data_IF_090694943849
#
_entry.id   IF_090694943849
#
_cell.length_a   1.000
_cell.length_b   1.000
_cell.length_c   1.000
_cell.angle_alpha   90.00
_cell.angle_beta   90.00
_cell.angle_gamma   90.00
#
_symmetry.space_group_name_H-M   'P 1'
#
loop_
_entity.id
_entity.type
_entity.pdbx_description
1 polymer ?
#
# COMPACT_ATOMS: atom_id res chain seq x y z
N UNK A 1 -6.60 21.11 14.00
CA UNK A 1 -7.30 20.27 15.27
C UNK A 1 -6.47 19.21 14.82
N UNK A 2 -7.27 18.18 15.72
CA UNK A 2 -6.33 16.58 16.37
C UNK A 2 -6.51 15.81 15.33
N UNK A 3 -5.71 14.63 14.37
CA UNK A 3 -5.73 13.64 14.16
C UNK A 3 -6.50 12.73 14.25
N UNK A 4 -7.39 12.35 13.48
CA UNK A 4 -7.88 10.62 13.17
C UNK A 4 -8.60 10.37 11.94
N UNK A 5 -9.00 9.21 12.35
CA UNK A 5 -9.11 8.43 10.94
C UNK A 5 -10.80 9.49 10.62
N UNK A 6 -10.45 9.57 9.42
CA UNK A 6 -11.88 10.43 8.57
C UNK A 6 -13.00 9.58 8.15
N UNK A 7 -13.83 9.92 8.43
CA UNK A 7 -15.19 8.95 8.81
C UNK A 7 -16.52 10.12 7.66
N UNK A 8 -16.90 8.87 6.95
CA UNK A 8 -17.97 9.34 6.15
C UNK A 8 -19.38 9.32 6.17
N UNK A 9 -20.67 9.98 6.23
CA UNK A 9 -21.93 9.81 6.60
C UNK A 9 -22.85 10.59 5.26
N UNK A 10 -23.90 9.85 4.64
CA UNK A 10 -23.92 10.14 3.29
C UNK A 10 -24.95 9.63 2.37
N UNK A 11 -25.79 9.66 1.78
CA UNK A 11 -25.98 8.68 0.64
C UNK A 11 -24.88 8.31 -0.70
N UNK A 12 -24.05 8.72 -0.89
CA UNK A 12 -22.87 8.22 -1.67
C UNK A 12 -21.64 7.66 -0.92
N UNK A 13 -21.94 6.93 -0.15
CA UNK A 13 -21.51 5.74 0.79
C UNK A 13 -21.84 4.55 0.16
N UNK A 14 -20.76 3.82 -0.23
CA UNK A 14 -21.70 2.37 -0.88
C UNK A 14 -22.01 1.29 0.41
N UNK A 15 -22.64 0.35 -0.40
CA UNK A 15 -23.84 -0.48 0.76
C UNK A 15 -22.40 -1.17 1.32
N UNK A 16 -21.03 -1.55 0.91
CA UNK A 16 -20.14 -2.49 1.67
C UNK A 16 -19.48 -3.23 0.44
N UNK A 17 -18.79 -4.44 0.92
CA UNK A 17 -18.17 -4.81 0.20
C UNK A 17 -19.31 -6.39 -0.38
N UNK A 18 -18.92 -7.24 -1.73
CA UNK A 18 -19.59 -8.31 -1.61
C UNK A 18 -19.19 -9.13 -0.95
N UNK A 19 -17.93 -9.13 -0.76
CA UNK A 19 -16.95 -10.28 0.00
C UNK A 19 -17.34 -10.18 1.68
N UNK A 20 -18.87 -11.04 2.41
CA UNK A 20 -18.71 -11.45 3.99
C UNK A 20 -17.63 -11.21 4.29
N UNK A 21 -16.22 -11.33 4.00
CA UNK A 21 -15.11 -12.15 5.14
C UNK A 21 -14.47 -10.23 5.66
N UNK A 22 -14.78 -9.48 3.97
CA UNK A 22 -14.42 -8.03 4.03
C UNK A 22 -15.36 -6.59 4.61
N UNK A 23 -16.71 -7.87 5.06
CA UNK A 23 -17.65 -6.67 5.65
C UNK A 23 -17.74 -6.43 7.09
N UNK A 24 -16.45 -7.02 7.60
CA UNK A 24 -16.41 -7.05 9.17
C UNK A 24 -15.31 -5.75 9.64
N UNK A 25 -15.19 -4.57 9.30
CA UNK A 25 -15.58 -3.16 9.08
C UNK A 25 -16.45 -2.81 9.24
N UNK A 26 -17.10 -3.03 7.96
CA UNK A 26 -18.44 -2.44 7.23
C UNK A 26 -19.72 -3.45 8.39
N UNK A 27 -19.81 -3.11 9.75
CA UNK A 27 -20.79 -2.69 9.88
C UNK A 27 -21.63 -1.80 9.79
N UNK A 28 -22.67 -1.77 9.59
CA UNK A 28 -24.07 -0.88 9.69
C UNK A 28 -24.43 -0.69 10.84
N UNK A 29 -23.85 -0.93 11.75
CA UNK A 29 -24.14 -0.41 13.20
C UNK A 29 -23.89 1.22 13.22
N UNK A 30 -23.30 1.30 12.75
CA UNK A 30 -22.57 3.41 12.39
C UNK A 30 -22.57 3.51 11.40
N UNK A 31 -23.38 4.86 11.37
CA UNK A 31 -24.12 5.21 9.98
C UNK A 31 -22.92 5.77 9.21
N UNK A 32 -21.43 6.35 10.01
CA UNK A 32 -19.80 6.39 9.52
C UNK A 32 -19.35 5.29 8.75
N UNK A 33 -19.38 5.61 7.47
CA UNK A 33 -18.26 4.42 6.84
C UNK A 33 -16.97 5.25 7.37
N UNK A 34 -16.33 4.24 8.15
CA UNK A 34 -14.44 4.38 7.78
C UNK A 34 -13.91 4.56 6.86
N UNK A 35 -13.04 5.36 6.31
CA UNK A 35 -12.12 5.90 5.43
C UNK A 35 -11.29 4.49 5.16
N UNK A 36 -10.46 4.33 6.46
CA UNK A 36 -8.64 3.85 6.91
C UNK A 36 -8.29 5.47 6.56
N UNK A 37 -8.25 6.64 5.92
CA UNK A 37 -7.72 7.62 6.09
C UNK A 37 -7.33 8.32 7.21
N UNK A 38 -6.10 9.35 7.49
CA UNK A 38 -6.25 10.04 8.71
C UNK A 38 -6.35 11.35 8.10
N UNK A 39 -6.79 12.32 9.08
CA UNK A 39 -7.00 13.47 8.78
C UNK A 39 -7.44 14.53 10.12
N UNK A 40 -7.21 15.93 9.75
CA UNK A 40 -7.61 16.41 10.69
C UNK A 40 -8.72 18.05 10.25
N UNK A 41 -9.48 18.36 10.91
CA UNK A 41 -10.09 19.25 10.15
C UNK A 41 -9.17 21.22 11.36
N UNK A 42 -9.07 22.11 10.24
CA UNK A 42 -8.74 23.46 11.10
C UNK A 42 -9.82 24.44 11.47
N UNK A 43 -9.41 25.40 11.85
CA UNK A 43 -9.91 26.36 12.99
C UNK A 43 -11.51 27.14 11.41
N UNK A 44 -10.70 27.01 10.44
CA UNK A 44 -12.03 27.34 9.09
C UNK A 44 -12.89 26.26 9.01
N UNK A 45 -12.61 25.28 8.93
CA UNK A 45 -13.42 23.89 9.21
C UNK A 45 -13.50 22.93 8.22
N UNK A 46 -11.76 22.97 7.23
CA UNK A 46 -11.09 22.81 6.36
C UNK A 46 -10.78 21.26 6.74
N UNK A 47 -10.91 19.99 5.37
CA UNK A 47 -10.38 18.78 6.04
C UNK A 47 -9.26 18.53 5.76
N UNK A 48 -8.07 18.45 6.32
CA UNK A 48 -6.50 18.16 5.49
C UNK A 48 -6.67 16.60 5.75
N UNK A 49 -5.96 15.85 4.71
CA UNK A 49 -5.25 14.29 4.48
C UNK A 49 -4.54 14.61 5.12
N UNK A 50 -3.80 13.38 5.94
CA UNK A 50 -2.40 13.30 6.88
C UNK A 50 -2.31 11.65 6.07
N UNK A 51 -2.59 11.27 5.64
CA UNK A 51 -2.03 9.47 4.59
C UNK A 51 -3.52 8.64 4.92
N UNK A 52 -3.00 7.52 5.24
CA UNK A 52 -3.62 5.64 5.22
C UNK A 52 -3.19 5.52 6.65
N UNK A 53 -3.71 4.87 7.32
CA UNK A 53 -3.71 4.13 8.41
C UNK A 53 -2.92 3.23 8.26
N UNK A 54 -1.85 2.33 8.78
CA UNK A 54 -0.42 2.04 8.81
C UNK A 54 -0.90 0.33 7.84
N UNK A 55 -2.04 0.02 8.54
CA UNK A 55 -2.61 -1.27 7.54
C UNK A 55 -3.84 -1.48 6.93
N UNK A 56 -3.80 -0.02 5.76
CA UNK A 56 -4.16 0.56 4.55
C UNK A 56 -3.02 0.96 3.80
N UNK A 57 -2.09 0.97 4.11
CA UNK A 57 -1.31 1.56 2.62
C UNK A 57 -1.65 1.19 1.33
N UNK A 58 -1.20 2.47 0.46
CA UNK A 58 -1.87 2.37 -0.54
C UNK A 58 -0.60 3.37 -1.14
N UNK A 59 -0.05 2.58 -3.03
CA UNK A 59 0.65 3.65 -3.38
C UNK A 59 -0.79 4.04 -4.57
N UNK A 60 0.02 5.72 -5.09
CA UNK A 60 -1.11 6.46 -5.68
C UNK A 60 0.01 6.75 -7.13
N UNK A 61 0.00 5.44 -8.27
CA UNK A 61 1.17 6.30 -9.17
C UNK A 61 0.42 6.23 -10.21
N UNK A 62 0.65 7.34 -10.93
CA UNK A 62 0.00 7.81 -12.00
C UNK A 62 -1.61 7.92 -12.04
N UNK A 63 -1.51 8.06 -10.69
CA UNK A 63 -3.41 8.00 -10.64
C UNK A 63 -4.26 6.30 -10.53
N UNK A 64 -3.31 5.96 -10.51
CA UNK A 64 -3.81 4.06 -10.17
C UNK A 64 -3.60 3.74 -9.09
N UNK A 65 -4.19 3.11 -8.09
CA UNK A 65 -4.31 2.64 -6.48
C UNK A 65 -3.62 1.38 -6.74
N UNK A 66 -2.53 1.19 -6.20
CA UNK A 66 -1.59 -0.41 -5.86
C UNK A 66 -1.40 -0.64 -4.57
N UNK A 67 -1.77 -1.60 -4.34
CA UNK A 67 -1.88 -2.40 -2.96
C UNK A 67 -0.59 -2.92 -2.28
N UNK A 68 0.57 -2.31 -1.95
CA UNK A 68 2.03 -2.98 -1.16
C UNK A 68 1.59 -4.73 -1.16
N UNK A 69 0.94 -4.87 -0.29
CA UNK A 69 0.19 -6.46 0.25
C UNK A 69 0.34 -7.25 -1.60
N UNK A 70 -0.58 -6.70 -1.94
CA UNK A 70 -0.37 -7.29 -3.76
C UNK A 70 0.56 -7.91 -4.12
N UNK A 71 1.72 -6.91 -4.23
CA UNK A 71 2.85 -6.76 -5.32
C UNK A 71 3.99 -7.72 -4.29
N UNK A 72 3.90 -7.48 -2.90
CA UNK A 72 4.74 -8.04 -1.86
C UNK A 72 4.60 -10.14 -2.40
N UNK A 73 2.74 -10.21 -2.11
CA UNK A 73 2.70 -11.58 -2.25
C UNK A 73 3.23 -12.63 -3.47
N UNK A 74 2.90 -11.35 -4.76
CA UNK A 74 3.45 -12.01 -5.86
C UNK A 74 4.77 -11.99 -5.77
N UNK A 75 5.77 -10.99 -4.90
CA UNK A 75 7.09 -11.20 -5.04
C UNK A 75 7.71 -12.23 -4.33
N UNK A 76 6.80 -12.73 -2.84
CA UNK A 76 7.59 -13.90 -2.17
C UNK A 76 6.82 -15.55 -2.61
N UNK A 77 6.06 -15.00 -3.96
CA UNK A 77 6.03 -16.54 -4.47
C UNK A 77 8.24 -16.63 -5.22
N UNK A 78 8.31 -15.53 -5.47
CA UNK A 78 9.80 -16.05 -6.10
C UNK A 78 10.13 -16.69 -5.16
N UNK A 79 11.38 -17.89 -5.50
CA UNK A 79 12.07 -18.66 -5.01
C UNK A 79 13.23 -18.36 -4.29
N UNK A 80 13.28 -17.59 -4.90
CA UNK A 80 15.16 -16.64 -4.95
C UNK A 80 14.83 -15.76 -3.29
N UNK A 81 13.22 -15.20 -3.23
CA UNK A 81 12.82 -14.22 -2.49
C UNK A 81 12.32 -14.49 -1.12
N UNK A 82 13.30 -14.16 0.22
CA UNK A 82 12.41 -14.77 1.50
C UNK A 82 11.39 -13.33 2.56
N UNK A 83 12.14 -12.06 1.98
CA UNK A 83 10.91 -11.18 2.16
C UNK A 83 10.72 -10.15 1.20
N UNK A 84 9.81 -9.55 1.03
CA UNK A 84 9.25 -8.61 0.04
C UNK A 84 8.60 -7.20 0.91
N UNK A 85 9.14 -5.87 0.72
CA UNK A 85 8.05 -4.94 1.12
C UNK A 85 8.12 -3.55 0.36
N UNK A 86 6.83 -3.28 0.05
CA UNK A 86 6.54 -2.58 -1.02
C UNK A 86 6.31 -1.43 -0.98
N UNK A 87 6.34 -0.37 -1.57
CA UNK A 87 6.20 0.95 -0.91
C UNK A 87 6.40 2.35 -2.09
N UNK A 88 5.53 3.57 -1.92
CA UNK A 88 5.76 4.32 -3.16
C UNK A 88 7.06 5.42 -2.49
N UNK A 89 8.06 5.58 -3.63
CA UNK A 89 8.61 6.43 -3.26
C UNK A 89 8.50 8.12 -4.27
N UNK A 90 8.55 9.21 -3.67
CA UNK A 90 8.14 10.51 -4.56
C UNK A 90 8.93 10.05 -5.81
N UNK A 91 8.09 10.59 -6.84
CA UNK A 91 8.53 10.57 -8.46
C UNK A 91 7.96 11.80 -9.23
N UNK A 92 8.12 12.33 -10.20
CA UNK A 92 8.34 13.84 -10.78
C UNK A 92 7.03 13.49 -11.80
N UNK A 93 7.20 11.62 -12.37
CA UNK A 93 6.25 11.63 -13.04
C UNK A 93 5.04 10.87 -13.03
N UNK A 94 4.84 9.92 -12.25
CA UNK A 94 3.87 9.11 -11.63
C UNK A 94 3.02 9.96 -9.89
N UNK A 95 3.64 11.14 -9.59
CA UNK A 95 3.47 11.51 -7.86
C UNK A 95 4.27 10.11 -7.16
N UNK A 96 3.94 9.09 -6.90
CA UNK A 96 4.43 7.76 -6.11
C UNK A 96 4.80 6.78 -7.41
N UNK A 97 6.49 6.32 -7.57
CA UNK A 97 6.99 5.06 -8.11
C UNK A 97 6.47 4.04 -7.30
N UNK A 98 6.19 2.89 -7.77
CA UNK A 98 6.12 1.40 -6.86
C UNK A 98 7.76 1.19 -6.65
N UNK A 99 7.93 0.80 -6.07
CA UNK A 99 9.09 0.89 -5.12
C UNK A 99 9.46 -0.98 -4.35
N UNK A 100 9.99 -1.97 -4.13
CA UNK A 100 10.23 -3.01 -3.48
C UNK A 100 11.74 -3.37 -2.86
N UNK A 101 11.84 -3.20 -1.38
CA UNK A 101 12.85 -3.84 -0.70
C UNK A 101 13.05 -5.23 -0.46
N UNK A 102 13.61 -5.94 -0.96
CA UNK A 102 13.65 -7.91 -1.01
C UNK A 102 14.98 -7.75 -0.14
N UNK A 103 14.69 -8.88 0.96
CA UNK A 103 16.17 -9.90 1.19
C UNK A 103 15.78 -10.87 0.12
N UNK A 104 16.30 -12.00 0.11
CA UNK A 104 16.73 -12.87 -0.49
C UNK A 104 17.00 -14.11 0.34
N UNK A 105 16.83 -15.68 -0.28
CA UNK A 105 16.96 -16.55 1.05
C UNK A 105 18.76 -17.22 0.46
N UNK A 106 19.08 -17.34 1.98
CA UNK A 106 20.55 -17.53 1.69
C UNK A 106 21.35 -18.21 1.08
N UNK A 107 21.81 -17.79 -0.08
CA UNK A 107 22.41 -18.37 -1.09
C UNK A 107 21.64 -18.27 -2.51
N UNK A 108 21.04 -17.71 -2.73
CA UNK A 108 19.74 -17.39 -3.92
C UNK A 108 20.37 -15.97 -4.38
N UNK A 109 20.86 -15.65 -5.67
CA UNK A 109 20.69 -14.64 -6.48
C UNK A 109 19.69 -14.58 -7.60
N UNK A 110 18.84 -13.58 -7.38
CA UNK A 110 18.26 -12.70 -8.48
C UNK A 110 18.45 -11.43 -8.80
N UNK A 111 18.50 -11.00 -10.23
CA UNK A 111 18.49 -9.31 -10.45
C UNK A 111 17.25 -8.81 -10.53
N UNK A 112 17.08 -7.55 -10.31
CA UNK A 112 16.25 -6.68 -10.49
C UNK A 112 14.93 -6.91 -11.55
N UNK A 113 15.51 -6.93 -12.30
CA UNK A 113 14.55 -6.87 -13.68
C UNK A 113 13.59 -8.59 -13.97
N UNK A 114 14.91 -9.70 -13.36
CA UNK A 114 14.01 -10.68 -13.42
C UNK A 114 12.88 -10.72 -12.16
N UNK A 115 12.95 -10.16 -11.25
CA UNK A 115 12.07 -9.95 -10.22
C UNK A 115 10.88 -9.13 -10.91
N UNK A 116 11.36 -8.15 -11.47
CA UNK A 116 10.03 -6.87 -12.17
C UNK A 116 9.42 -7.74 -13.46
N UNK A 117 9.80 -8.68 -13.97
CA UNK A 117 9.35 -9.61 -14.69
C UNK A 117 8.71 -10.84 -14.66
N UNK A 118 9.08 -11.33 -13.08
CA UNK A 118 8.07 -12.07 -12.37
C UNK A 118 6.71 -11.38 -12.02
N UNK A 119 6.94 -9.93 -11.66
CA UNK A 119 5.46 -9.21 -11.11
C UNK A 119 5.10 -8.99 -12.63
N UNK A 120 5.24 -8.62 -13.39
CA UNK A 120 4.54 -8.30 -14.81
C UNK A 120 4.30 -9.45 -15.46
N UNK A 121 4.25 -10.68 -15.03
CA UNK A 121 3.51 -11.86 -15.85
C UNK A 121 2.39 -11.93 -14.99
N UNK A 122 1.87 -11.11 -13.86
CA UNK A 122 0.88 -12.01 -13.24
C UNK A 122 0.07 -10.72 -12.45
N UNK A 123 0.51 -9.76 -12.80
CA UNK A 123 -0.46 -8.27 -12.29
C UNK A 123 -0.25 -7.21 -13.41
N UNK A 124 -1.34 -6.22 -13.49
CA UNK A 124 -1.44 -5.04 -13.92
C UNK A 124 0.04 -4.37 -14.06
N UNK A 125 0.37 -3.91 -15.06
CA UNK A 125 1.57 -2.59 -15.71
C UNK A 125 1.92 -1.95 -14.67
N UNK A 126 0.78 -1.32 -14.25
CA UNK A 126 0.49 0.12 -13.28
C UNK A 126 0.99 -0.36 -11.87
N UNK A 127 1.03 -2.02 -11.48
CA UNK A 127 1.71 -2.06 -10.36
C UNK A 127 3.16 -2.51 -10.30
N UNK A 128 3.53 -2.57 -11.23
CA UNK A 128 4.89 -3.21 -11.37
C UNK A 128 5.52 -2.50 -10.80
N UNK A 129 7.03 -2.89 -9.55
CA UNK A 129 7.87 -2.11 -9.33
C UNK A 129 8.42 -1.29 -10.41
N UNK A 130 8.79 -0.07 -10.07
CA UNK A 130 9.58 0.53 -11.13
C UNK A 130 11.41 0.85 -10.52
N UNK A 131 11.59 0.24 -9.49
CA UNK A 131 12.99 -0.30 -9.05
C UNK A 131 12.72 -1.35 -7.59
N UNK A 132 14.14 -2.23 -7.99
CA UNK A 132 14.12 -2.91 -6.66
C UNK A 132 15.35 -2.72 -6.25
N UNK A 133 15.36 -3.11 -4.78
CA UNK A 133 16.77 -2.69 -3.82
C UNK A 133 16.90 -4.43 -3.13
N UNK A 134 17.92 -4.92 -2.92
CA UNK A 134 18.26 -5.25 -2.18
C UNK A 134 19.01 -5.43 -0.89
N UNK A 135 18.32 -5.81 0.09
CA UNK A 135 19.02 -6.07 1.58
C UNK A 135 19.49 -7.17 1.73
N UNK A 136 20.70 -6.79 2.55
CA UNK A 136 22.25 -7.95 2.76
C UNK A 136 21.53 -8.61 4.12
N UNK A 137 20.23 -8.42 4.75
CA UNK A 137 20.02 -9.05 5.77
C UNK A 137 18.25 -8.88 6.03
N UNK A 138 17.30 -8.99 7.48
CA UNK A 138 16.03 -8.97 7.21
C UNK A 138 16.03 -7.30 6.92
N UNK A 139 14.40 -7.24 6.38
CA UNK A 139 14.09 -5.50 6.38
C UNK A 139 13.57 -5.50 7.49
N UNK A 140 14.23 -4.12 7.86
CA UNK A 140 13.63 -3.40 9.27
C UNK A 140 12.31 -2.45 8.49
N UNK A 141 11.07 -3.28 9.61
CA UNK A 141 9.98 -2.72 9.09
C UNK A 141 9.59 -1.47 10.28
N UNK A 142 10.49 -0.91 10.78
CA UNK A 142 9.83 0.03 11.41
C UNK A 142 10.13 1.28 10.51
N UNK A 143 9.03 2.24 11.52
CA UNK A 143 8.70 3.46 10.44
C UNK A 143 10.11 4.72 11.07
N UNK A 144 10.36 5.16 9.86
CA UNK A 144 11.60 6.19 10.40
C UNK A 144 11.66 6.87 11.76
N UNK A 145 10.45 7.51 11.90
CA UNK A 145 9.67 8.02 13.36
C UNK A 145 9.49 7.05 14.13
N UNK A 146 9.64 5.88 14.58
CA UNK A 146 9.84 5.05 15.39
C UNK A 146 11.19 5.50 16.09
#
# INVERSE_FOLDING_TARGET
>A
GVQGEIAVCGPTVFLGYWDPQKLAPFKPADDWHRTGDLGHLDEEGWLWFAGRTAHKQLIKTGGENVYPAEVEQVLLEHPAVEEAFVFGRPDARWGEAVHAACALRPGETVTEPELIGHVEQRLARYKRPQSITFSVGPLDRRHPRD
#
